data_IF_607814768378
#
_entry.id   IF_607814768378
#
_cell.length_a   1.000
_cell.length_b   1.000
_cell.length_c   1.000
_cell.angle_alpha   90.00
_cell.angle_beta   90.00
_cell.angle_gamma   90.00
#
_symmetry.space_group_name_H-M   'P 1'
#
loop_
_entity.id
_entity.type
_entity.pdbx_description
1 polymer ?
#
# COMPACT_ATOMS: atom_id res chain seq x y z
N UNK A 1 40.03 -55.96 36.15
CA UNK A 1 39.76 -55.66 34.53
C UNK A 1 38.15 -55.55 34.37
N UNK A 2 37.84 -53.82 34.16
CA UNK A 2 37.03 -54.17 33.31
C UNK A 2 36.21 -54.66 32.32
N UNK A 3 35.10 -54.49 32.09
CA UNK A 3 34.41 -53.58 31.04
C UNK A 3 32.87 -53.16 31.54
N UNK A 4 32.59 -51.87 32.29
CA UNK A 4 31.34 -51.35 32.12
C UNK A 4 30.62 -51.24 30.62
N UNK A 5 29.96 -51.71 30.21
CA UNK A 5 29.27 -51.71 28.54
C UNK A 5 28.19 -50.53 28.63
N UNK A 6 28.39 -49.17 28.73
CA UNK A 6 27.53 -47.95 28.31
C UNK A 6 26.53 -47.98 27.04
N UNK A 7 25.71 -48.83 27.50
CA UNK A 7 24.53 -48.26 26.69
C UNK A 7 24.39 -46.81 25.61
N UNK A 8 24.99 -46.30 25.21
CA UNK A 8 24.83 -44.88 24.71
C UNK A 8 23.43 -44.55 23.98
N UNK A 9 22.63 -43.96 24.72
CA UNK A 9 21.13 -43.50 23.94
C UNK A 9 21.65 -42.91 23.35
N UNK A 10 21.75 -42.68 21.49
CA UNK A 10 21.49 -41.55 20.68
C UNK A 10 20.71 -41.00 20.42
N UNK A 11 19.99 -39.98 21.10
CA UNK A 11 18.75 -39.33 20.96
C UNK A 11 18.97 -38.14 19.89
N UNK A 12 18.42 -38.73 18.47
CA UNK A 12 18.29 -37.78 17.32
C UNK A 12 17.39 -36.66 17.28
N UNK A 13 17.90 -35.83 18.01
CA UNK A 13 16.90 -34.38 17.73
C UNK A 13 17.30 -34.22 16.36
N UNK A 14 16.19 -34.76 15.60
CA UNK A 14 15.69 -33.89 14.39
C UNK A 14 15.31 -32.61 14.98
N UNK A 15 16.08 -31.85 14.28
CA UNK A 15 15.87 -29.98 14.83
C UNK A 15 14.99 -30.20 13.72
N UNK A 16 14.14 -29.36 14.02
CA UNK A 16 13.10 -28.92 12.97
C UNK A 16 13.96 -27.83 12.06
N UNK A 17 14.08 -27.92 10.91
CA UNK A 17 14.38 -26.85 9.76
C UNK A 17 13.49 -26.20 9.91
N UNK A 18 13.23 -25.15 10.86
CA UNK A 18 12.33 -23.77 10.98
C UNK A 18 13.07 -23.24 9.81
N UNK A 19 12.89 -23.48 8.54
CA UNK A 19 13.20 -22.67 7.08
C UNK A 19 13.14 -20.81 7.43
N UNK A 20 13.93 -19.81 7.75
CA UNK A 20 13.91 -18.69 7.93
C UNK A 20 12.81 -18.48 6.97
N UNK A 21 11.20 -17.80 7.48
CA UNK A 21 10.58 -17.25 6.03
C UNK A 21 10.97 -15.60 6.26
N UNK A 22 11.54 -15.54 4.63
CA UNK A 22 12.18 -13.81 4.63
C UNK A 22 10.75 -13.47 4.98
N UNK A 23 11.97 -11.73 5.91
CA UNK A 23 10.94 -11.18 6.58
C UNK A 23 10.54 -10.33 5.22
N UNK A 24 8.88 -9.97 4.95
CA UNK A 24 8.14 -9.38 3.79
C UNK A 24 8.47 -8.27 4.11
N UNK A 25 9.41 -6.93 3.42
CA UNK A 25 8.59 -5.63 3.57
C UNK A 25 7.98 -5.26 2.35
N UNK A 26 7.69 -3.98 2.67
CA UNK A 26 6.08 -2.84 2.25
C UNK A 26 7.35 -1.76 1.66
N UNK A 27 7.11 -1.35 0.98
CA UNK A 27 7.16 0.31 0.99
C UNK A 27 5.78 1.01 0.79
N UNK A 28 5.68 2.13 1.37
CA UNK A 28 4.56 2.77 1.88
C UNK A 28 4.56 4.52 1.39
N UNK A 29 4.03 4.37 -0.15
CA UNK A 29 4.04 5.65 -0.86
C UNK A 29 2.63 6.43 -0.55
N UNK A 30 3.25 7.94 0.60
CA UNK A 30 2.24 8.57 0.29
C UNK A 30 2.39 9.87 -0.40
N UNK A 31 1.01 10.42 -1.26
CA UNK A 31 1.41 11.48 -2.16
C UNK A 31 0.11 12.55 -1.81
N UNK A 32 1.12 13.52 -1.94
CA UNK A 32 0.50 15.23 -1.37
C UNK A 32 0.53 16.02 -2.98
N UNK A 33 -0.97 16.75 -2.25
CA UNK A 33 -1.23 18.24 -3.60
C UNK A 33 -0.49 19.05 -3.19
N UNK A 34 0.94 19.08 -3.47
CA UNK A 34 1.58 20.21 -3.36
C UNK A 34 3.38 19.58 -3.26
N UNK A 35 4.17 21.06 -3.26
CA UNK A 35 5.62 20.77 -2.86
C UNK A 35 5.99 20.72 -1.49
N UNK A 36 5.11 20.71 -0.54
CA UNK A 36 5.71 19.64 0.81
C UNK A 36 5.16 18.48 1.00
N UNK A 37 5.45 17.47 2.13
CA UNK A 37 4.54 16.67 2.42
C UNK A 37 4.07 16.74 3.90
N UNK A 38 3.38 17.74 3.71
CA UNK A 38 2.29 18.68 4.80
C UNK A 38 1.05 17.69 4.57
N UNK A 39 0.36 18.24 6.04
CA UNK A 39 -0.96 17.70 5.68
C UNK A 39 -1.52 16.24 5.81
N UNK A 40 -2.68 15.37 5.41
CA UNK A 40 -3.24 14.71 4.64
C UNK A 40 -2.74 14.10 3.75
N UNK A 41 -2.17 13.42 3.22
CA UNK A 41 -1.69 12.66 1.81
C UNK A 41 -3.28 12.08 0.64
N UNK A 42 -3.48 12.25 -0.18
CA UNK A 42 -4.62 11.86 -0.88
C UNK A 42 -4.47 10.87 -0.96
N UNK A 43 -3.55 10.30 -1.73
CA UNK A 43 -3.91 9.02 -1.90
C UNK A 43 -2.29 8.09 -1.33
N UNK A 44 -2.39 6.79 -0.67
CA UNK A 44 -1.35 5.86 0.14
C UNK A 44 -1.08 4.65 -0.57
N UNK A 45 -0.19 4.59 -1.32
CA UNK A 45 0.11 2.87 -1.64
C UNK A 45 0.73 2.13 -0.68
N UNK A 46 0.55 0.86 -0.79
CA UNK A 46 1.59 -0.10 -0.08
C UNK A 46 1.69 -1.31 -1.20
N UNK A 47 3.15 -1.20 -1.61
CA UNK A 47 3.64 -2.36 -2.44
C UNK A 47 4.81 -3.64 -1.56
N UNK A 48 4.53 -4.87 -1.82
CA UNK A 48 5.71 -5.66 -1.79
C UNK A 48 7.29 -4.89 -2.40
N UNK A 49 8.38 -4.48 -1.63
CA UNK A 49 9.46 -4.26 -2.31
C UNK A 49 10.56 -4.28 -1.04
N UNK A 50 11.65 -5.63 -1.85
CA UNK A 50 12.26 -6.38 -1.05
C UNK A 50 13.70 -5.20 -0.57
N UNK A 51 13.80 -4.05 -1.44
CA UNK A 51 14.73 -3.22 -1.88
C UNK A 51 14.20 -1.54 -0.96
N UNK A 52 12.87 -2.20 0.17
CA UNK A 52 12.38 -0.71 -0.18
C UNK A 52 13.74 0.33 0.56
N UNK A 53 13.31 1.90 0.69
CA UNK A 53 14.62 2.91 1.44
C UNK A 53 13.27 3.65 1.56
N UNK A 54 13.23 4.23 3.24
CA UNK A 54 13.21 5.62 3.14
C UNK A 54 13.37 6.61 2.24
N UNK A 55 12.37 7.69 2.27
CA UNK A 55 12.72 8.67 1.07
C UNK A 55 11.57 9.47 1.84
N UNK A 56 11.91 10.65 2.33
CA UNK A 56 11.19 11.92 2.72
C UNK A 56 10.55 13.04 1.77
N UNK A 57 10.05 13.28 1.75
CA UNK A 57 9.36 14.24 0.67
C UNK A 57 10.30 14.68 -0.83
N UNK A 58 10.12 13.84 -1.51
CA UNK A 58 10.83 13.90 -3.00
C UNK A 58 9.82 14.18 -3.86
N UNK A 59 9.51 15.23 -5.33
CA UNK A 59 9.32 15.41 -6.43
C UNK A 59 8.76 13.78 -7.27
N UNK A 60 7.31 14.19 -6.94
CA UNK A 60 6.60 12.97 -7.88
C UNK A 60 7.56 12.56 -9.14
N UNK A 61 8.00 13.43 -9.65
CA UNK A 61 8.68 13.26 -11.08
C UNK A 61 8.17 13.21 -12.20
N UNK A 62 6.73 12.57 -11.99
CA UNK A 62 5.87 12.53 -12.98
C UNK A 62 4.19 13.73 -12.65
N UNK A 63 4.23 14.13 -11.51
CA UNK A 63 2.84 15.10 -11.49
C UNK A 63 3.71 16.30 -10.12
N UNK A 64 2.95 17.32 -10.08
CA UNK A 64 2.97 18.38 -9.67
C UNK A 64 2.64 18.47 -8.30
N UNK A 65 3.58 17.40 -7.88
CA UNK A 65 3.16 16.90 -6.29
C UNK A 65 4.37 16.00 -5.43
N UNK A 66 4.28 15.87 -4.60
CA UNK A 66 5.26 15.60 -3.88
C UNK A 66 5.36 13.93 -3.05
N UNK A 67 6.10 12.92 -2.73
CA UNK A 67 5.72 11.70 -1.78
C UNK A 67 6.64 11.91 -1.06
N UNK A 68 6.27 10.95 -0.11
CA UNK A 68 7.56 10.01 1.03
C UNK A 68 6.94 8.74 1.15
N UNK A 69 7.95 7.94 1.41
CA UNK A 69 8.67 6.12 1.50
C UNK A 69 8.86 6.16 2.54
N UNK A 70 7.78 5.05 3.28
CA UNK A 70 8.44 4.36 4.43
C UNK A 70 8.36 2.91 4.14
N UNK A 71 9.30 2.30 4.43
CA UNK A 71 9.78 0.66 4.88
C UNK A 71 8.92 0.24 5.85
N UNK A 72 8.16 -0.67 5.86
CA UNK A 72 7.94 -1.43 7.10
C UNK A 72 7.45 -2.62 6.58
N UNK A 73 7.48 -4.06 7.96
CA UNK A 73 6.59 -5.12 7.73
C UNK A 73 5.31 -5.22 7.80
N UNK A 74 4.82 -3.94 8.52
CA UNK A 74 3.16 -3.95 8.76
C UNK A 74 2.17 -2.78 8.10
N UNK A 75 2.02 -3.71 6.81
CA UNK A 75 1.83 -2.25 5.52
C UNK A 75 0.41 -1.70 6.16
N UNK A 76 -0.26 -2.69 6.87
CA UNK A 76 -1.99 -1.78 7.20
C UNK A 76 -1.60 -1.00 7.82
N UNK A 77 -0.58 -1.47 9.23
CA UNK A 77 -0.80 -0.11 10.31
C UNK A 77 -0.36 0.98 9.82
N UNK A 78 0.98 0.85 9.00
CA UNK A 78 1.60 2.14 8.57
C UNK A 78 0.73 3.18 7.57
N UNK A 79 0.20 1.92 6.49
CA UNK A 79 -0.91 2.98 5.77
C UNK A 79 -2.33 3.92 6.64
N UNK A 80 -2.56 3.40 7.57
CA UNK A 80 -3.46 3.82 8.43
C UNK A 80 -3.06 5.10 9.19
N UNK A 81 -1.96 4.77 9.61
CA UNK A 81 -1.03 6.15 10.38
C UNK A 81 -0.89 7.05 9.42
N UNK A 82 -1.13 7.27 7.93
CA UNK A 82 -0.84 8.40 7.00
C UNK A 82 -2.02 9.05 6.79
N UNK A 83 -3.43 8.40 7.45
CA UNK A 83 -4.83 9.45 7.41
C UNK A 83 -4.87 9.69 8.69
N UNK A 84 -4.19 9.13 9.90
CA UNK A 84 -4.59 9.82 10.96
C UNK A 84 -6.25 9.68 11.36
N UNK A 85 -7.05 10.65 11.42
CA UNK A 85 -8.27 10.12 11.59
C UNK A 85 -9.13 10.82 11.07
N UNK A 86 -8.37 11.46 9.46
CA UNK A 86 -9.55 11.27 8.30
C UNK A 86 -9.41 10.15 7.21
N UNK A 87 -11.14 10.27 6.97
CA UNK A 87 -11.87 9.07 6.76
C UNK A 87 -10.80 8.70 5.07
N UNK A 88 -10.65 7.23 5.22
CA UNK A 88 -10.60 6.63 3.78
C UNK A 88 -11.06 5.56 3.47
N UNK A 89 -10.90 5.31 2.20
CA UNK A 89 -11.00 4.09 1.17
C UNK A 89 -10.16 3.51 0.81
N UNK A 90 -9.79 1.87 1.79
CA UNK A 90 -9.03 0.98 1.50
C UNK A 90 -8.98 -0.30 0.42
N UNK A 91 -8.67 -0.48 -0.81
CA UNK A 91 -8.52 -1.31 -1.39
C UNK A 91 -7.15 -1.89 -1.54
N UNK A 92 -7.51 -3.96 -1.52
CA UNK A 92 -6.33 -4.45 -1.09
C UNK A 92 -6.41 -5.73 -2.08
N UNK A 93 -5.45 -5.42 -2.79
CA UNK A 93 -4.92 -6.32 -4.05
C UNK A 93 -4.75 -8.10 -3.16
N UNK A 94 -5.13 -9.08 -3.48
CA UNK A 94 -4.83 -10.37 -3.87
C UNK A 94 -4.83 -11.25 -4.91
N UNK A 95 -3.90 -11.64 -5.65
CA UNK A 95 -3.90 -12.65 -6.54
C UNK A 95 -4.28 -13.88 -6.55
N UNK A 96 -4.74 -14.22 -5.05
CA UNK A 96 -5.20 -15.52 -4.53
C UNK A 96 -6.89 -14.50 -4.42
N UNK A 97 -7.28 -16.31 -5.11
CA UNK A 97 -8.52 -16.52 -5.11
C UNK A 97 -9.05 -16.45 -3.67
N UNK A 98 -8.36 -16.80 -2.42
CA UNK A 98 -8.61 -17.33 -1.29
C UNK A 98 -8.28 -15.86 -0.20
N UNK A 99 -7.79 -14.93 -1.22
CA UNK A 99 -7.51 -13.66 -0.59
C UNK A 99 -6.05 -13.62 0.66
N UNK A 100 -5.43 -14.78 0.74
CA UNK A 100 -4.40 -15.31 1.49
C UNK A 100 -2.90 -14.59 0.78
N UNK A 101 -2.66 -14.10 -0.01
CA UNK A 101 -1.35 -13.32 -0.59
C UNK A 101 -1.74 -12.16 -0.70
N UNK A 102 -1.35 -10.81 -0.08
CA UNK A 102 -1.28 -9.59 -0.44
C UNK A 102 -0.24 -9.37 -1.57
N UNK A 103 -0.47 -8.75 -2.03
CA UNK A 103 0.44 -7.84 -3.15
C UNK A 103 0.56 -6.42 -3.51
N UNK A 104 -0.37 -5.77 -3.58
CA UNK A 104 -0.71 -4.33 -3.29
C UNK A 104 -1.96 -3.77 -2.45
N UNK A 105 -1.92 -2.31 -2.21
CA UNK A 105 -2.72 -2.15 -1.54
C UNK A 105 -3.00 -0.43 -1.83
N UNK A 106 -4.32 0.33 -1.91
CA UNK A 106 -4.28 1.90 -2.34
C UNK A 106 -5.28 2.40 -0.92
N UNK A 107 -5.31 3.13 -0.51
CA UNK A 107 -5.88 3.98 -0.16
C UNK A 107 -6.09 5.64 -0.39
N UNK A 108 -7.70 5.86 -0.35
CA UNK A 108 -7.81 6.83 -1.08
C UNK A 108 -8.41 7.75 -0.06
N UNK A 109 -7.97 9.19 0.80
CA UNK A 109 -8.46 10.17 1.34
C UNK A 109 -10.08 10.21 0.71
N UNK A 110 -11.04 9.75 2.12
CA UNK A 110 -12.46 10.21 1.66
C UNK A 110 -12.62 11.47 1.61
N UNK A 111 -12.57 12.23 1.35
CA UNK A 111 -12.95 13.67 1.54
C UNK A 111 -14.00 14.22 1.07
N UNK A 112 -14.36 14.03 -0.09
CA UNK A 112 -15.31 14.03 -1.13
C UNK A 112 -15.56 15.35 -2.14
N UNK A 113 -13.87 15.38 -2.60
CA UNK A 113 -13.18 16.48 -3.17
C UNK A 113 -13.03 15.76 -4.27
N UNK A 114 -12.68 16.45 -5.94
CA UNK A 114 -11.79 16.08 -6.38
C UNK A 114 -10.48 15.95 -5.79
N UNK A 115 -9.59 15.04 -5.41
CA UNK A 115 -8.28 14.47 -5.25
C UNK A 115 -7.05 14.19 -6.11
N UNK A 116 -6.24 14.28 -6.00
CA UNK A 116 -5.60 14.12 -6.81
C UNK A 116 -3.91 14.74 -7.66
N UNK A 117 -3.11 14.80 -8.50
CA UNK A 117 -2.11 15.37 -8.20
C UNK A 117 -2.19 15.90 -10.40
N UNK A 118 -2.05 17.21 -10.53
CA UNK A 118 -1.72 17.41 -12.26
C UNK A 118 0.01 16.77 -12.83
N UNK A 119 -0.57 15.53 -13.42
CA UNK A 119 0.72 14.94 -14.21
C UNK A 119 0.47 15.73 -15.55
N UNK A 120 1.88 16.06 -15.59
CA UNK A 120 2.24 17.40 -16.86
C UNK A 120 2.25 16.31 -18.14
N UNK A 121 1.51 15.37 -18.51
CA UNK A 121 1.78 14.40 -19.27
C UNK A 121 -0.03 13.97 -19.59
N UNK A 122 -0.56 14.47 -20.00
CA UNK A 122 -2.63 14.46 -19.59
C UNK A 122 -2.94 12.70 -19.56
N UNK A 123 -1.80 11.76 -19.87
CA UNK A 123 -2.52 10.52 -20.40
C UNK A 123 -3.29 9.62 -19.21
N UNK A 124 -2.56 9.88 -18.41
CA UNK A 124 -3.50 9.17 -16.92
C UNK A 124 -2.75 10.15 -15.82
N UNK A 125 -3.85 11.34 -15.54
CA UNK A 125 -3.47 12.19 -14.50
C UNK A 125 -5.18 11.97 -13.68
N UNK A 126 -4.71 10.39 -12.65
CA UNK A 126 -6.30 10.01 -12.31
C UNK A 126 -6.53 11.13 -11.02
N UNK A 127 -7.31 11.70 -11.30
CA UNK A 127 -7.94 12.76 -10.39
C UNK A 127 -9.42 11.50 -10.11
N UNK A 128 -9.04 11.63 -8.54
CA UNK A 128 -10.25 10.65 -7.83
C UNK A 128 -11.46 11.50 -6.94
N UNK A 129 -12.66 11.07 -6.68
CA UNK A 129 -13.30 11.22 -5.93
C UNK A 129 -13.59 10.18 -5.04
N UNK A 130 -13.38 9.88 -3.56
CA UNK A 130 -13.22 9.00 -3.07
C UNK A 130 -14.63 9.45 -1.93
N UNK A 131 -15.77 8.67 -1.50
CA UNK A 131 -17.08 9.03 -0.85
C UNK A 131 -17.22 8.26 0.31
N UNK A 132 -17.96 8.39 1.48
CA UNK A 132 -19.05 7.56 1.69
C UNK A 132 -20.24 8.12 1.81
N UNK A 133 -21.03 7.05 1.56
CA UNK A 133 -22.51 7.04 1.27
C UNK A 133 -23.48 6.83 2.67
N UNK A 134 -24.48 7.85 2.71
CA UNK A 134 -25.13 7.76 3.74
C UNK A 134 -26.03 6.26 4.32
N UNK A 135 -26.19 5.24 3.28
CA UNK A 135 -26.31 3.98 2.89
C UNK A 135 -24.96 2.79 4.07
N UNK A 136 -23.68 3.80 3.94
CA UNK A 136 -23.08 2.80 4.56
C UNK A 136 -21.81 1.63 3.47
N UNK A 137 -22.40 2.11 2.05
CA UNK A 137 -21.55 2.16 0.69
C UNK A 137 -20.48 2.81 0.75
N UNK A 138 -19.19 2.85 0.10
CA UNK A 138 -18.20 3.78 -0.25
C UNK A 138 -17.93 3.26 -1.86
N UNK A 139 -18.01 4.68 -2.38
CA UNK A 139 -17.32 4.91 -3.69
C UNK A 139 -16.01 5.08 -4.07
N UNK A 140 -14.96 5.21 -5.33
CA UNK A 140 -14.19 5.62 -5.65
C UNK A 140 -14.39 5.65 -7.19
N UNK A 141 -14.32 7.45 -7.49
CA UNK A 141 -14.96 7.53 -8.89
C UNK A 141 -13.60 8.04 -9.11
N UNK A 142 -12.87 7.63 -10.32
CA UNK A 142 -11.57 8.02 -11.32
C UNK A 142 -12.21 9.45 -12.32
N UNK A 143 -10.90 9.90 -12.75
CA UNK A 143 -11.47 11.12 -13.47
C UNK A 143 -10.39 11.07 -14.70
N UNK A 144 -10.22 11.57 -16.18
CA UNK A 144 -9.52 11.93 -17.00
C UNK A 144 -8.95 12.75 -16.99
N UNK A 145 -9.02 13.95 -17.02
CA UNK A 145 -8.77 15.39 -16.71
C UNK A 145 -9.40 16.06 -15.33
N UNK A 146 -8.45 17.33 -15.01
CA UNK A 146 -8.69 18.48 -14.39
C UNK A 146 -9.10 19.56 -15.06
N UNK A 147 -9.95 20.09 -13.43
CA UNK A 147 -10.29 19.48 -12.00
C UNK A 147 -11.49 18.29 -12.93
N UNK A 148 -12.09 17.35 -12.21
CA UNK A 148 -12.77 16.00 -12.09
C UNK A 148 -13.96 16.41 -13.22
N UNK A 149 -13.55 16.42 -14.44
CA UNK A 149 -14.55 16.95 -15.65
C UNK A 149 -15.31 15.89 -16.58
N UNK A 150 -14.59 14.58 -16.54
CA UNK A 150 -14.60 13.84 -17.09
C UNK A 150 -14.73 12.83 -15.94
N UNK A 151 -15.69 11.72 -15.89
CA UNK A 151 -15.64 10.36 -15.36
C UNK A 151 -15.10 9.04 -16.23
N UNK A 152 -14.09 8.75 -15.45
CA UNK A 152 -13.33 7.51 -16.34
C UNK A 152 -14.45 6.09 -15.85
N UNK A 153 -15.11 6.37 -17.04
CA UNK A 153 -16.13 4.53 -16.25
C UNK A 153 -15.11 3.47 -16.68
N UNK A 154 -14.67 2.71 -15.81
CA UNK A 154 -14.17 1.10 -15.59
C UNK A 154 -15.51 0.10 -16.04
N UNK A 155 -15.55 0.37 -17.11
CA UNK A 155 -16.88 -0.98 -17.71
C UNK A 155 -16.90 -1.08 -19.14
N UNK A 156 -16.46 -0.57 -19.76
CA UNK A 156 -16.92 -0.92 -21.15
C UNK A 156 -15.76 -1.28 -21.99
N UNK A 157 -15.84 -2.13 -21.95
CA UNK A 157 -14.60 -3.10 -23.10
C UNK A 157 -15.25 -3.13 -24.13
N UNK A 158 -15.38 -2.40 -25.51
CA UNK A 158 -16.00 -3.09 -26.79
C UNK A 158 -15.03 -3.68 -27.49
#
# INVERSE_FOLDING_TARGET
>A
MKRVLLLGVLLSLAGNVWSPVAAVQYLIQAFYSGAACDGTPYLVNANESPDCKDEMCTADGVAVGTISTECTSDYLSALRNKFDSFPYVLEVYSPASDCSTHTAASAFLASGNCEGSFNENESMGVHFVASFEANGSASVQYFSGSPCQQRCDFGRWS
#
